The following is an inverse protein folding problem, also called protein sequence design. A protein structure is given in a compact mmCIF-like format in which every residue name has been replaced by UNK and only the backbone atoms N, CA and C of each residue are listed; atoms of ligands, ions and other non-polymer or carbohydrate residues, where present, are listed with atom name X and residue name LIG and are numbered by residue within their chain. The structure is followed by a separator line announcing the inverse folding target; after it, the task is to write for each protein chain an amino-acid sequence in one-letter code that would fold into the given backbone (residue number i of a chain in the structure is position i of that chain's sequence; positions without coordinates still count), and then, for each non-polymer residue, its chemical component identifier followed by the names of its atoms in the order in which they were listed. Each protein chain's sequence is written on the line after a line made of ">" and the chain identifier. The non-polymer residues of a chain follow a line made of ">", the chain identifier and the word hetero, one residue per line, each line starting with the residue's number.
data_IF_250603814409
#
_entry.id   IF_250603814409
#
_cell.length_a   1.000
_cell.length_b   1.000
_cell.length_c   1.000
_cell.angle_alpha   90.00
_cell.angle_beta   90.00
_cell.angle_gamma   90.00
#
_symmetry.space_group_name_H-M   'P 1'
#
loop_
_entity.id
_entity.type
_entity.pdbx_description
1 polymer ?
#
# COMPACT_ATOMS: atom_id res chain seq x y z
N UNK A 1 33.91 -16.12 -20.58
CA UNK A 1 33.70 -14.89 -19.81
C UNK A 1 32.59 -14.59 -19.76
N UNK A 2 32.88 -14.63 -18.11
CA UNK A 2 31.14 -14.04 -17.48
C UNK A 2 30.87 -12.89 -18.22
N UNK A 3 29.88 -12.23 -18.12
CA UNK A 3 29.51 -10.89 -18.39
C UNK A 3 28.34 -10.78 -16.52
N UNK A 4 29.35 -10.03 -15.68
CA UNK A 4 28.27 -10.01 -14.90
C UNK A 4 27.28 -8.42 -14.93
N UNK A 5 26.11 -8.75 -14.82
CA UNK A 5 25.16 -7.62 -14.96
C UNK A 5 24.73 -7.43 -13.87
N UNK A 6 25.09 -5.94 -13.13
CA UNK A 6 24.65 -5.32 -12.16
C UNK A 6 23.15 -5.44 -11.84
N UNK A 7 22.49 -5.89 -11.11
CA UNK A 7 20.95 -5.32 -10.53
C UNK A 7 21.28 -4.02 -10.23
N UNK A 8 20.22 -2.94 -10.88
CA UNK A 8 20.14 -1.91 -10.81
C UNK A 8 19.24 -1.99 -9.44
N UNK A 9 18.95 -2.41 -8.09
CA UNK A 9 18.46 -2.01 -7.08
C UNK A 9 17.70 -1.06 -7.27
N UNK A 10 16.39 -0.57 -7.77
CA UNK A 10 15.33 0.47 -7.95
C UNK A 10 15.52 1.66 -6.60
N UNK A 11 16.32 2.16 -6.48
CA UNK A 11 15.96 3.33 -5.40
C UNK A 11 14.29 3.66 -5.27
N UNK A 12 14.00 3.75 -4.15
CA UNK A 12 12.54 4.24 -4.05
C UNK A 12 12.36 5.47 -3.82
N UNK A 13 12.27 6.24 -5.20
CA UNK A 13 11.89 8.00 -5.87
C UNK A 13 10.88 7.93 -5.21
N UNK A 14 10.98 9.43 -4.28
CA UNK A 14 9.74 9.92 -3.94
C UNK A 14 9.22 10.57 -4.48
N UNK A 15 7.86 9.50 -4.90
CA UNK A 15 7.04 10.20 -6.46
C UNK A 15 6.73 11.40 -6.25
N UNK A 16 6.78 12.13 -7.41
CA UNK A 16 6.42 13.48 -7.34
C UNK A 16 4.68 13.74 -6.57
N UNK A 17 4.42 14.95 -6.27
CA UNK A 17 3.31 15.63 -5.85
C UNK A 17 2.71 15.43 -7.05
N UNK A 18 2.62 15.46 -8.39
CA UNK A 18 1.70 15.39 -9.77
C UNK A 18 1.06 14.03 -9.46
N UNK A 19 2.64 12.99 -9.57
CA UNK A 19 2.37 11.39 -9.82
C UNK A 19 1.21 11.00 -8.88
N UNK A 20 1.33 11.61 -8.11
CA UNK A 20 0.21 11.02 -6.36
C UNK A 20 -1.01 11.94 -6.95
N UNK A 21 -1.19 12.67 -7.55
CA UNK A 21 -2.41 13.25 -7.91
C UNK A 21 -3.15 12.83 -9.12
N UNK A 22 -1.98 11.93 -9.66
CA UNK A 22 -2.82 11.40 -10.84
C UNK A 22 -2.94 10.14 -10.67
N UNK A 23 -2.20 8.92 -9.09
CA UNK A 23 -3.15 7.84 -8.89
C UNK A 23 -4.43 8.73 -7.87
N UNK A 24 -4.17 9.63 -7.21
CA UNK A 24 -5.84 9.88 -6.88
C UNK A 24 -6.99 10.22 -7.85
N UNK A 25 -6.64 10.78 -8.54
CA UNK A 25 -7.44 10.71 -9.39
C UNK A 25 -8.04 9.53 -10.49
N UNK A 26 -6.74 8.81 -10.58
CA UNK A 26 -7.23 7.36 -11.02
C UNK A 26 -8.15 6.99 -10.31
N UNK A 27 -7.83 6.99 -8.78
CA UNK A 27 -8.93 6.22 -8.39
C UNK A 27 -10.13 6.28 -7.54
N UNK A 28 -10.26 7.84 -7.81
CA UNK A 28 -11.39 9.10 -8.03
C UNK A 28 -12.09 9.12 -8.57
N UNK A 29 -11.92 8.89 -9.93
CA UNK A 29 -12.90 9.30 -10.87
C UNK A 29 -14.41 9.36 -11.44
N UNK A 30 -14.78 7.92 -10.50
CA UNK A 30 -15.79 7.36 -10.58
C UNK A 30 -16.54 7.30 -9.11
N UNK A 31 -16.02 7.92 -8.50
CA UNK A 31 -16.18 7.83 -7.21
C UNK A 31 -17.48 8.77 -6.41
N UNK A 32 -18.76 8.90 -6.35
CA UNK A 32 -19.18 9.60 -5.85
C UNK A 32 -18.82 10.04 -4.46
N UNK A 33 -18.61 10.85 -3.92
CA UNK A 33 -17.90 10.88 -2.50
C UNK A 33 -17.27 10.11 -1.50
N UNK A 34 -16.78 10.65 -0.71
CA UNK A 34 -15.12 9.91 0.24
C UNK A 34 -15.44 8.02 0.29
N UNK A 35 -16.81 8.02 0.72
CA UNK A 35 -16.87 6.34 0.76
C UNK A 35 -16.86 5.65 -0.45
N UNK A 36 -17.43 6.07 -1.26
CA UNK A 36 -17.08 5.41 -3.18
C UNK A 36 -15.60 5.41 -3.49
N UNK A 37 -15.14 6.55 -3.55
CA UNK A 37 -13.66 6.98 -3.63
C UNK A 37 -12.96 6.00 -2.41
N UNK A 38 -13.41 6.34 -1.22
CA UNK A 38 -12.10 4.96 -0.38
C UNK A 38 -12.43 3.33 -1.33
N UNK A 39 -13.31 3.17 -1.10
CA UNK A 39 -13.94 1.74 -1.84
C UNK A 39 -13.07 1.47 -3.03
N UNK A 40 -13.06 2.60 -4.01
CA UNK A 40 -12.38 2.38 -5.35
C UNK A 40 -10.99 2.40 -4.73
N UNK A 41 -10.33 3.05 -3.84
CA UNK A 41 -9.11 2.73 -3.54
C UNK A 41 -8.70 1.39 -3.22
N UNK A 42 -9.80 1.08 -2.39
CA UNK A 42 -9.36 -0.28 -1.60
C UNK A 42 -9.05 -1.23 -2.91
N UNK A 43 -10.07 -1.36 -3.76
CA UNK A 43 -9.81 -1.93 -5.53
C UNK A 43 -8.53 -2.12 -5.80
N UNK A 44 -7.96 -0.63 -6.36
CA UNK A 44 -6.75 -0.24 -6.82
C UNK A 44 -5.43 -0.54 -5.92
N UNK A 45 -5.82 -1.14 -4.58
CA UNK A 45 -4.81 -1.68 -2.93
C UNK A 45 -5.05 -3.41 -3.79
N UNK A 46 -5.78 -3.40 -3.81
CA UNK A 46 -6.05 -5.39 -3.67
C UNK A 46 -5.50 -5.38 -4.89
N UNK A 47 -5.99 -4.83 -6.16
CA UNK A 47 -5.46 -5.27 -7.65
C UNK A 47 -4.02 -4.83 -7.82
N UNK A 48 -3.33 -4.34 -7.31
CA UNK A 48 -1.55 -3.61 -7.80
C UNK A 48 -0.69 -3.87 -6.55
N UNK A 49 -0.83 -3.39 -5.36
CA UNK A 49 -0.15 -3.97 -3.76
C UNK A 49 0.21 -5.78 -4.18
N UNK A 50 1.68 -5.99 -4.20
CA UNK A 50 1.85 -6.64 -4.16
C UNK A 50 1.95 -7.81 -3.00
N UNK A 51 1.01 -8.79 -2.82
CA UNK A 51 1.02 -9.71 -1.52
C UNK A 51 1.27 -10.83 -1.58
N UNK A 52 1.70 -12.13 -0.65
CA UNK A 52 1.95 -11.14 0.79
C UNK A 52 3.61 -10.63 0.79
N UNK A 53 3.71 -9.50 1.99
CA UNK A 53 5.15 -9.52 1.80
C UNK A 53 5.42 -9.06 3.68
N UNK A 54 6.76 -9.07 3.95
CA UNK A 54 6.96 -9.14 5.55
C UNK A 54 6.96 -7.50 5.56
N UNK A 55 6.66 -7.43 6.70
CA UNK A 55 7.09 -5.73 7.74
C UNK A 55 7.46 -5.82 8.93
N UNK A 56 8.32 -4.69 9.59
CA UNK A 56 8.67 -4.97 10.90
C UNK A 56 7.33 -4.30 11.54
N UNK A 57 7.12 -4.58 12.97
CA UNK A 57 5.70 -4.02 13.63
C UNK A 57 6.43 -3.79 14.98
N UNK A 58 6.77 -2.55 15.71
CA UNK A 58 7.55 -2.29 17.00
C UNK A 58 8.61 -3.85 17.02
N UNK A 59 9.54 -3.90 16.04
CA UNK A 59 10.49 -4.34 16.22
C UNK A 59 10.53 -6.61 15.46
N UNK A 60 9.14 -6.55 15.67
CA UNK A 60 8.22 -7.89 15.29
C UNK A 60 8.58 -8.03 13.77
N UNK A 61 8.61 -9.04 13.01
CA UNK A 61 8.47 -9.35 11.78
C UNK A 61 7.03 -10.19 11.91
N UNK A 62 6.03 -9.45 10.98
CA UNK A 62 4.84 -9.81 10.55
C UNK A 62 4.88 -9.80 9.01
N UNK A 63 3.57 -10.47 8.45
CA UNK A 63 3.22 -10.69 7.07
C UNK A 63 1.97 -9.84 6.84
N UNK A 64 2.12 -8.96 5.95
CA UNK A 64 0.89 -8.30 5.21
C UNK A 64 0.21 -9.40 4.20
N UNK A 65 -0.84 -9.64 4.99
CA UNK A 65 -1.72 -11.17 3.51
C UNK A 65 -2.78 -10.60 2.43
N UNK A 66 -3.20 -9.41 3.07
CA UNK A 66 -4.66 -8.96 2.24
C UNK A 66 -4.78 -7.38 2.40
N UNK A 67 -5.43 -6.72 2.02
CA UNK A 67 -6.28 -5.43 2.52
C UNK A 67 -7.31 -5.63 2.34
N UNK A 68 -8.04 -5.00 3.30
CA UNK A 68 -9.52 -5.21 3.65
C UNK A 68 -10.24 -3.72 4.11
N UNK A 69 -11.53 -3.84 3.99
CA UNK A 69 -12.21 -2.67 4.45
C UNK A 69 -12.89 -3.02 6.26
N UNK A 70 -12.92 -2.16 6.87
CA UNK A 70 -13.82 -2.73 8.15
C UNK A 70 -15.27 -2.44 7.62
N UNK A 71 -15.97 -2.54 8.65
CA UNK A 71 -17.47 -1.99 8.74
C UNK A 71 -17.23 -0.54 9.08
N UNK A 72 -16.79 0.24 9.92
CA UNK A 72 -16.79 1.16 10.01
C UNK A 72 -15.94 2.47 8.85
N UNK A 73 -15.69 1.67 7.70
CA UNK A 73 -15.39 2.55 6.33
C UNK A 73 -13.37 2.33 6.38
N UNK A 74 -12.87 1.70 7.07
CA UNK A 74 -11.32 2.47 7.43
C UNK A 74 -10.63 1.09 6.37
N UNK A 75 -9.41 1.29 5.59
CA UNK A 75 -8.56 0.69 4.63
C UNK A 75 -7.63 -0.08 5.50
N UNK A 76 -7.37 -1.50 5.84
CA UNK A 76 -6.73 -1.93 6.43
C UNK A 76 -6.10 -2.80 6.06
N UNK A 77 -4.39 -2.81 6.45
CA UNK A 77 -3.69 -4.38 5.87
C UNK A 77 -3.61 -5.52 7.06
N UNK A 78 -4.33 -6.90 7.24
CA UNK A 78 -4.33 -7.93 7.18
C UNK A 78 -3.03 -8.12 7.84
N UNK A 79 -2.38 -8.62 9.01
CA UNK A 79 -1.15 -8.58 9.05
C UNK A 79 -1.18 -10.25 9.85
N UNK A 80 -0.71 -11.08 9.57
CA UNK A 80 -0.48 -12.60 10.30
C UNK A 80 0.28 -12.67 11.50
N UNK A 81 0.77 -12.63 12.31
CA UNK A 81 1.52 -12.90 13.64
C UNK A 81 1.30 -13.98 13.81
N UNK A 82 1.78 -15.46 13.72
CA UNK A 82 1.46 -16.85 14.39
C UNK A 82 0.12 -17.19 13.88
N UNK A 83 -1.05 -17.33 14.57
CA UNK A 83 -1.94 -17.39 14.84
C UNK A 83 -3.36 -16.31 15.01
N UNK A 84 -2.32 -15.42 14.95
CA UNK A 84 -2.90 -13.91 15.55
C UNK A 84 -3.46 -13.73 14.11
N UNK A 85 -4.09 -12.56 13.28
CA UNK A 85 -5.12 -12.07 12.92
C UNK A 85 -5.25 -10.50 13.25
N UNK A 86 -3.90 -9.52 12.69
CA UNK A 86 -4.15 -8.17 13.29
C UNK A 86 -4.61 -7.21 12.30
N UNK A 87 -5.27 -6.10 12.68
CA UNK A 87 -5.39 -5.05 10.92
C UNK A 87 -5.10 -4.18 11.76
N UNK A 88 -4.44 -3.21 10.42
CA UNK A 88 -2.99 -2.48 10.70
C UNK A 88 -3.77 -1.19 9.68
N UNK A 89 -4.22 -0.10 10.22
CA UNK A 89 -4.86 1.16 9.28
C UNK A 89 -3.66 1.55 7.93
N UNK A 90 -3.89 1.05 6.65
CA UNK A 90 -3.25 2.08 5.92
C UNK A 90 -2.35 2.71 6.06
N UNK A 91 -2.85 3.88 6.56
CA UNK A 91 -2.20 5.28 6.78
C UNK A 91 -1.03 5.15 7.90
N UNK A 92 -1.47 4.13 8.77
CA UNK A 92 -0.07 3.84 9.88
C UNK A 92 0.71 2.20 9.11
N UNK A 93 0.48 2.01 8.15
CA UNK A 93 1.26 1.29 7.79
C UNK A 93 2.91 1.41 7.53
N UNK A 94 3.62 1.08 8.04
CA UNK A 94 4.96 0.88 7.39
C UNK A 94 5.23 -0.11 6.54
N UNK A 95 5.69 0.50 4.79
CA UNK A 95 6.21 -0.50 4.12
C UNK A 95 7.66 -0.43 4.11
N UNK A 96 8.44 -2.10 3.99
CA UNK A 96 9.34 -2.52 3.79
C UNK A 96 10.61 -1.63 2.95
N UNK A 97 11.55 -1.54 2.87
CA UNK A 97 12.44 -1.09 2.35
C UNK A 97 13.61 -2.33 1.76
N UNK A 98 13.21 -2.52 0.25
CA UNK A 98 12.64 -1.85 -0.72
C UNK A 98 11.41 -2.07 -0.89
N UNK A 99 10.37 -1.23 -1.13
CA UNK A 99 9.10 -1.48 -0.92
C UNK A 99 8.61 -2.63 -2.16
N UNK A 100 7.31 -3.18 -1.43
CA UNK A 100 6.53 -4.12 -2.75
C UNK A 100 6.39 -3.32 -3.90
N UNK A 101 6.11 -4.13 -5.00
CA UNK A 101 5.24 -3.52 -5.50
C UNK A 101 4.29 -3.27 -5.99
N UNK A 102 3.18 -2.04 -6.61
CA UNK A 102 1.85 -1.14 -6.19
C UNK A 102 1.97 -0.74 -4.79
N UNK A 103 3.28 -0.16 -3.89
CA UNK A 103 3.24 0.20 -2.95
C UNK A 103 3.11 2.02 -2.92
N UNK A 104 2.87 2.53 -4.24
CA UNK A 104 2.58 4.06 -4.85
C UNK A 104 1.07 4.13 -4.53
N UNK A 105 0.26 2.88 -4.44
CA UNK A 105 -1.16 3.74 -3.95
C UNK A 105 -1.04 3.56 -2.71
N UNK A 106 -0.58 2.82 -1.48
CA UNK A 106 -0.52 2.95 -0.59
C UNK A 106 -0.11 4.63 -0.45
N UNK A 107 0.77 5.31 -0.65
CA UNK A 107 1.50 6.76 -0.94
C UNK A 107 -0.10 7.47 -1.50
N UNK A 108 -1.00 6.81 -2.81
CA UNK A 108 -1.75 8.09 -3.74
C UNK A 108 -3.07 8.08 -1.90
N UNK A 109 -3.46 6.88 -1.24
CA UNK A 109 -4.07 6.73 -0.55
C UNK A 109 -4.02 7.94 0.87
N UNK A 110 -2.58 7.53 1.32
CA UNK A 110 -2.25 8.84 2.04
C UNK A 110 -2.28 9.87 2.28
N UNK A 111 -2.13 10.67 0.70
CA UNK A 111 -2.41 12.12 -0.03
C UNK A 111 -3.65 12.32 -0.12
N UNK A 112 -4.65 11.47 -0.66
CA UNK A 112 -5.82 11.61 -0.60
C UNK A 112 -6.54 11.70 1.04
N UNK A 113 -5.87 11.07 1.75
CA UNK A 113 -6.56 11.21 3.14
C UNK A 113 -6.32 12.58 4.15
N UNK A 114 -4.98 13.04 3.29
CA UNK A 114 -4.32 14.55 3.97
C UNK A 114 -3.24 13.81 5.24
N UNK A 115 -2.90 12.64 4.49
CA UNK A 115 -1.55 11.90 5.92
C UNK A 115 -0.44 11.89 5.51
#
# INVERSE_FOLDING_TARGET
>A
MARSEVKKGTRSSRLSKARLDELVEQATVDGYGESEQRTAFLGMLQGHLELPFKVQVLGIRAMIEAIDLTPTGEIVAICRRGRALQRIPILELRLPTPPPRGAEWTAAYRRWAGA
#
